data_IF_396248719442
#
_entry.id   IF_396248719442
#
_cell.length_a   1.000
_cell.length_b   1.000
_cell.length_c   1.000
_cell.angle_alpha   90.00
_cell.angle_beta   90.00
_cell.angle_gamma   90.00
#
_symmetry.space_group_name_H-M   'P 1'
#
loop_
_entity.id
_entity.type
_entity.pdbx_description
1 polymer ?
#
# COMPACT_ATOMS: atom_id res chain seq x y z
N UNK A 1 -44.04 12.86 -11.11
CA UNK A 1 -42.67 13.28 -10.92
C UNK A 1 -42.40 12.72 -9.26
N UNK A 2 -41.79 11.66 -9.27
CA UNK A 2 -40.49 11.41 -8.36
C UNK A 2 -38.72 11.24 -8.62
N UNK A 3 -38.66 11.72 -8.25
CA UNK A 3 -36.40 12.31 -7.93
C UNK A 3 -36.20 10.84 -7.33
N UNK A 4 -35.87 10.14 -7.53
CA UNK A 4 -35.03 8.72 -6.66
C UNK A 4 -33.53 8.80 -7.04
N UNK A 5 -33.15 9.32 -6.13
CA UNK A 5 -31.52 9.94 -5.87
C UNK A 5 -30.39 8.24 -5.62
N UNK A 6 -29.66 7.94 -6.48
CA UNK A 6 -29.09 6.66 -6.43
C UNK A 6 -27.60 7.56 -5.47
N UNK A 7 -27.49 6.87 -4.51
CA UNK A 7 -26.61 7.41 -3.96
C UNK A 7 -25.42 5.71 -4.47
N UNK A 8 -24.19 6.24 -4.99
CA UNK A 8 -23.05 5.35 -5.43
C UNK A 8 -22.35 4.97 -4.05
N UNK A 9 -22.70 3.80 -3.46
CA UNK A 9 -21.92 2.93 -2.47
C UNK A 9 -20.45 2.22 -3.31
N UNK A 10 -19.51 2.84 -2.65
CA UNK A 10 -17.92 2.35 -3.17
C UNK A 10 -17.23 0.79 -3.37
N UNK A 11 -17.58 0.38 -4.30
CA UNK A 11 -17.17 -0.62 -4.33
C UNK A 11 -15.55 -0.88 -4.16
N UNK A 12 -14.68 -1.44 -3.47
CA UNK A 12 -13.67 -1.88 -3.14
C UNK A 12 -12.82 -2.76 -3.75
N UNK A 13 -12.05 -3.02 -4.11
CA UNK A 13 -11.11 -3.91 -5.07
C UNK A 13 -10.19 -4.40 -3.83
N UNK A 14 -10.36 -5.25 -2.90
CA UNK A 14 -9.10 -5.93 -2.07
C UNK A 14 -8.65 -6.70 -2.80
N UNK A 15 -6.86 -6.92 -2.49
CA UNK A 15 -6.24 -7.79 -3.16
C UNK A 15 -5.91 -8.25 -1.88
N UNK A 16 -7.00 -10.13 -2.08
CA UNK A 16 -6.47 -11.08 -0.38
C UNK A 16 -5.69 -12.36 -1.82
N UNK A 17 -4.48 -12.34 -1.49
CA UNK A 17 -3.79 -13.41 -1.00
C UNK A 17 -2.39 -13.51 -0.49
N UNK A 18 -2.13 -13.63 0.77
CA UNK A 18 -0.60 -14.11 0.94
C UNK A 18 -0.51 -15.16 1.86
N UNK A 19 -0.11 -16.24 1.90
CA UNK A 19 0.34 -17.27 2.44
C UNK A 19 1.61 -17.67 3.41
N UNK A 20 1.64 -17.19 4.27
CA UNK A 20 2.97 -17.36 5.04
C UNK A 20 2.92 -17.11 6.68
N UNK A 21 2.61 -17.82 7.78
CA UNK A 21 2.66 -17.65 8.99
C UNK A 21 3.29 -19.14 9.47
N UNK A 22 4.51 -18.69 10.14
CA UNK A 22 5.12 -19.70 10.31
C UNK A 22 5.38 -19.05 12.10
N UNK A 23 4.49 -20.45 13.22
CA UNK A 23 4.38 -20.13 14.80
C UNK A 23 5.69 -20.49 14.97
N UNK A 24 6.26 -19.58 16.14
CA UNK A 24 7.11 -20.33 17.59
C UNK A 24 7.18 -19.81 18.82
N UNK A 25 7.07 -20.92 19.93
CA UNK A 25 6.86 -20.77 21.31
C UNK A 25 7.83 -19.89 22.06
N UNK A 26 7.88 -19.63 23.23
CA UNK A 26 7.98 -19.63 24.55
C UNK A 26 9.91 -19.05 24.80
N UNK A 27 9.43 -18.36 26.15
CA UNK A 27 10.51 -18.06 27.40
C UNK A 27 11.94 -18.05 27.47
N UNK A 28 12.67 -16.99 28.43
CA UNK A 28 12.33 -16.51 29.39
C UNK A 28 13.99 -16.19 30.26
N UNK A 29 14.49 -14.89 30.59
CA UNK A 29 15.47 -15.28 31.77
C UNK A 29 16.06 -13.80 31.21
N UNK A 30 15.66 -12.90 33.01
CA UNK A 30 17.10 -12.21 33.25
C UNK A 30 18.35 -12.76 34.20
N UNK A 31 19.28 -12.47 34.71
CA UNK A 31 19.38 -11.84 35.64
C UNK A 31 20.75 -10.64 35.62
N UNK A 32 20.92 -10.10 37.09
CA UNK A 32 21.22 -9.15 37.50
C UNK A 32 22.83 -8.27 37.24
N UNK A 33 23.23 -7.20 37.39
CA UNK A 33 23.56 -6.27 37.70
C UNK A 33 25.08 -7.35 38.80
N UNK A 34 26.34 -6.52 38.50
CA UNK A 34 27.44 -5.93 39.03
C UNK A 34 28.60 -4.62 39.11
N UNK A 35 28.50 -3.91 40.39
CA UNK A 35 29.25 -2.76 40.26
C UNK A 35 30.56 -2.64 40.34
N UNK A 36 31.32 -1.45 41.21
CA UNK A 36 32.59 -1.01 40.50
C UNK A 36 34.13 -1.15 40.61
N UNK A 37 34.79 -0.91 40.27
CA UNK A 37 36.18 -0.52 40.95
C UNK A 37 36.88 0.57 40.08
N UNK A 38 36.94 1.35 41.77
CA UNK A 38 38.31 2.92 41.29
C UNK A 38 39.76 2.06 40.35
N UNK A 39 40.43 3.43 40.01
CA UNK A 39 41.76 4.07 40.54
C UNK A 39 42.21 5.19 39.61
N UNK A 40 42.14 6.41 40.40
CA UNK A 40 42.77 7.56 40.50
C UNK A 40 44.14 7.43 40.28
N UNK A 41 44.53 7.61 38.71
CA UNK A 41 45.47 7.97 37.90
C UNK A 41 46.07 8.21 36.53
N UNK A 42 44.70 8.73 36.04
CA UNK A 42 44.76 8.86 34.36
C UNK A 42 44.31 10.37 34.18
N UNK A 43 45.16 11.41 35.58
CA UNK A 43 44.55 12.57 35.04
C UNK A 43 45.24 13.67 34.20
N UNK A 44 46.47 14.01 34.16
CA UNK A 44 47.06 14.79 33.43
C UNK A 44 47.93 14.33 32.28
N UNK A 45 47.52 13.14 31.60
CA UNK A 45 48.36 12.92 30.29
C UNK A 45 46.90 12.59 29.08
N UNK A 46 45.96 12.50 29.80
CA UNK A 46 44.76 12.68 29.04
C UNK A 46 44.25 13.98 28.14
N UNK A 47 44.73 15.16 29.40
CA UNK A 47 44.35 16.56 28.75
C UNK A 47 44.88 17.07 27.29
N UNK A 48 46.09 16.48 26.93
CA UNK A 48 46.75 17.20 25.74
C UNK A 48 46.31 16.17 24.82
N UNK A 49 45.75 14.93 24.90
CA UNK A 49 45.54 13.93 23.69
C UNK A 49 43.74 14.43 23.03
N UNK A 50 43.22 15.01 24.10
CA UNK A 50 41.75 15.30 24.64
C UNK A 50 41.29 16.42 23.33
N UNK A 51 42.53 17.17 23.03
CA UNK A 51 42.17 18.92 22.59
C UNK A 51 42.34 18.17 21.01
N UNK A 52 43.56 17.59 20.67
CA UNK A 52 43.48 17.08 19.57
C UNK A 52 42.67 15.99 18.52
N UNK A 53 42.10 14.87 19.58
CA UNK A 53 40.86 14.13 18.91
C UNK A 53 40.02 14.88 18.63
N UNK A 54 39.43 16.22 19.65
CA UNK A 54 38.70 17.02 19.43
C UNK A 54 37.81 17.50 17.87
N UNK A 55 39.43 18.17 17.83
CA UNK A 55 38.87 18.89 16.33
C UNK A 55 39.18 17.36 15.05
N UNK A 56 39.30 16.29 14.63
CA UNK A 56 39.52 15.41 14.21
C UNK A 56 38.39 14.62 14.28
N UNK A 57 37.57 14.19 15.46
CA UNK A 57 36.37 13.52 15.37
C UNK A 57 35.17 14.16 15.17
N UNK A 58 34.45 14.09 14.24
CA UNK A 58 33.50 14.01 13.85
C UNK A 58 32.49 14.55 14.61
N UNK A 59 32.01 15.74 14.46
CA UNK A 59 30.40 15.61 14.63
C UNK A 59 29.55 14.94 13.44
N UNK A 60 29.74 13.78 14.03
CA UNK A 60 28.19 12.61 13.94
C UNK A 60 27.11 13.46 14.76
N UNK A 61 26.17 13.74 13.97
CA UNK A 61 25.35 14.58 14.06
C UNK A 61 24.39 13.36 15.22
N UNK A 62 23.92 13.58 16.61
CA UNK A 62 22.90 12.74 17.90
C UNK A 62 22.08 11.70 16.67
N UNK A 63 21.58 12.39 15.52
CA UNK A 63 20.95 11.77 14.18
C UNK A 63 21.09 10.88 13.95
N UNK A 64 22.75 10.77 13.36
CA UNK A 64 22.77 9.25 12.90
C UNK A 64 22.12 8.09 13.68
N UNK A 65 22.08 8.14 15.04
CA UNK A 65 21.72 7.34 16.11
C UNK A 65 19.87 6.67 15.56
N UNK A 66 19.27 7.77 15.48
CA UNK A 66 17.71 7.07 14.86
C UNK A 66 17.84 6.23 13.85
N UNK A 67 18.62 7.15 12.80
CA UNK A 67 18.57 5.74 11.37
C UNK A 67 19.06 4.41 11.56
N UNK A 68 20.27 4.81 12.47
CA UNK A 68 21.01 3.25 12.39
C UNK A 68 19.99 2.42 13.34
N UNK A 69 19.58 3.10 14.46
CA UNK A 69 18.57 2.20 15.26
C UNK A 69 16.93 1.78 14.69
N UNK A 70 16.75 2.30 13.32
CA UNK A 70 15.76 2.54 12.72
C UNK A 70 15.96 0.87 11.54
N UNK A 71 17.42 0.77 11.15
CA UNK A 71 17.63 -0.36 10.50
C UNK A 71 17.69 -1.18 11.45
N UNK A 72 18.40 -1.22 12.40
CA UNK A 72 18.62 -2.41 13.68
C UNK A 72 16.93 -3.37 13.93
N UNK A 73 16.02 -2.36 14.46
CA UNK A 73 15.05 -3.05 14.81
C UNK A 73 14.20 -3.54 13.16
N UNK A 74 14.55 -2.79 11.95
CA UNK A 74 14.22 -3.21 10.70
C UNK A 74 14.51 -4.93 10.47
N UNK A 75 15.78 -5.20 10.66
CA UNK A 75 16.04 -6.45 10.55
C UNK A 75 16.02 -7.59 11.80
N UNK A 76 15.57 -6.85 13.16
CA UNK A 76 14.72 -8.06 14.14
C UNK A 76 13.33 -7.92 13.74
N UNK A 77 13.11 -7.58 13.04
CA UNK A 77 11.32 -7.53 12.32
C UNK A 77 10.70 -6.79 13.28
N UNK A 78 10.95 -5.65 14.27
CA UNK A 78 10.46 -5.11 14.74
C UNK A 78 9.33 -3.57 14.00
N UNK A 79 9.08 -3.72 12.65
CA UNK A 79 8.62 -3.17 11.87
C UNK A 79 7.62 -1.73 12.53
N UNK A 80 7.16 -1.56 13.31
CA UNK A 80 6.22 -1.03 13.87
C UNK A 80 7.37 0.27 14.54
N UNK A 81 8.46 0.21 15.13
CA UNK A 81 9.09 0.81 15.99
C UNK A 81 10.31 1.44 14.86
N UNK A 82 10.59 0.55 13.98
CA UNK A 82 11.18 1.02 12.67
C UNK A 82 10.88 1.93 11.89
N UNK A 83 9.62 2.04 11.80
CA UNK A 83 8.83 3.37 11.43
C UNK A 83 8.85 4.40 12.08
N UNK A 84 8.63 4.49 13.53
CA UNK A 84 9.02 5.42 14.13
C UNK A 84 10.04 5.90 14.09
N UNK A 85 11.46 5.21 14.11
CA UNK A 85 12.74 6.00 14.55
C UNK A 85 12.66 6.60 13.15
N UNK A 86 12.71 5.69 11.65
CA UNK A 86 12.34 6.41 10.61
C UNK A 86 11.54 7.70 10.67
N UNK A 87 10.53 7.76 10.94
CA UNK A 87 9.65 8.97 10.93
C UNK A 87 10.66 10.23 11.54
N UNK A 88 10.97 9.86 12.58
CA UNK A 88 11.25 10.78 13.92
C UNK A 88 13.08 11.30 13.13
N UNK A 89 13.47 10.56 12.77
CA UNK A 89 14.81 10.68 11.96
C UNK A 89 14.51 11.68 10.75
N UNK A 90 13.90 11.28 10.17
CA UNK A 90 13.18 12.58 8.83
C UNK A 90 12.96 14.07 8.86
N UNK A 91 12.51 13.66 10.21
CA UNK A 91 11.68 15.33 10.66
C UNK A 91 12.79 15.88 11.46
N UNK A 92 13.69 15.01 11.95
CA UNK A 92 14.64 15.93 13.04
C UNK A 92 16.00 16.70 12.05
N UNK A 93 16.53 15.64 11.00
CA UNK A 93 17.14 15.75 10.10
C UNK A 93 16.82 15.67 8.57
N UNK A 94 16.00 17.04 8.41
CA UNK A 94 15.53 16.83 6.78
C UNK A 94 16.13 17.44 5.96
N UNK A 95 17.50 17.62 6.46
CA UNK A 95 18.64 17.93 5.35
C UNK A 95 19.68 16.66 5.89
N UNK A 96 19.64 15.67 5.94
CA UNK A 96 20.38 14.53 6.21
C UNK A 96 20.35 13.68 4.41
N UNK A 97 21.43 12.83 4.12
CA UNK A 97 21.06 12.38 3.06
C UNK A 97 20.51 11.21 3.08
N UNK A 98 20.13 10.82 3.77
CA UNK A 98 19.41 9.81 4.61
C UNK A 98 18.04 9.87 4.45
N UNK A 99 17.41 11.39 4.73
CA UNK A 99 15.55 11.31 5.07
C UNK A 99 15.07 11.15 4.03
N UNK A 100 15.55 11.28 2.82
CA UNK A 100 14.55 10.77 1.83
C UNK A 100 14.60 9.18 1.69
N UNK A 101 15.40 8.50 2.49
CA UNK A 101 14.95 6.95 2.12
C UNK A 101 14.43 6.73 3.82
N UNK A 102 14.68 7.76 4.77
CA UNK A 102 14.14 7.35 6.05
C UNK A 102 12.26 7.16 5.69
N UNK A 103 11.85 8.44 4.95
CA UNK A 103 10.90 8.29 4.54
C UNK A 103 9.92 7.89 4.23
N UNK A 104 10.80 6.96 3.06
CA UNK A 104 10.39 5.82 2.06
C UNK A 104 9.88 4.67 2.40
N UNK A 105 11.45 4.36 3.80
CA UNK A 105 11.27 3.13 4.54
C UNK A 105 10.07 3.54 5.56
N UNK A 106 9.69 4.88 6.03
CA UNK A 106 8.64 4.81 7.28
C UNK A 106 7.43 4.29 6.36
N UNK A 107 6.69 5.08 5.24
CA UNK A 107 6.02 4.88 4.15
C UNK A 107 5.45 3.38 3.96
N UNK A 108 6.81 2.64 3.56
CA UNK A 108 6.58 1.15 3.01
C UNK A 108 5.97 0.45 4.56
N UNK A 109 6.66 0.67 5.79
CA UNK A 109 6.17 -0.15 6.65
C UNK A 109 5.30 0.27 7.32
N UNK A 110 4.32 1.27 7.52
CA UNK A 110 3.24 1.69 7.40
C UNK A 110 1.96 1.54 6.63
N UNK A 111 2.29 1.06 4.97
CA UNK A 111 1.50 0.56 4.33
C UNK A 111 1.66 -0.80 4.47
N UNK A 112 2.19 -1.50 4.63
CA UNK A 112 2.26 -2.75 5.60
C UNK A 112 1.54 -3.09 6.62
N UNK A 113 1.07 -2.34 7.54
CA UNK A 113 0.52 -2.96 8.80
C UNK A 113 -0.57 -1.53 9.09
N UNK A 114 -1.16 -0.78 7.96
CA UNK A 114 -1.75 0.02 8.28
C UNK A 114 -3.47 -0.89 9.13
N UNK A 115 -3.47 -2.18 7.78
CA UNK A 115 -4.60 -2.83 8.50
C UNK A 115 -4.89 -3.80 9.93
N UNK A 116 -3.54 -3.71 10.29
CA UNK A 116 -3.25 -3.95 11.65
C UNK A 116 -3.66 -3.03 12.59
N UNK A 117 -3.20 -1.96 12.32
CA UNK A 117 -3.51 -0.72 13.32
C UNK A 117 -5.14 -0.31 13.61
N UNK A 118 -5.82 -0.55 12.32
CA UNK A 118 -7.15 -0.15 11.99
C UNK A 118 -7.78 -0.80 12.52
N UNK A 119 -7.47 -2.54 12.61
CA UNK A 119 -7.96 -3.59 12.97
C UNK A 119 -7.95 -3.63 14.63
N UNK A 120 -6.82 -3.07 15.18
CA UNK A 120 -6.76 -2.80 16.87
C UNK A 120 -7.50 -2.37 17.49
N UNK A 121 -7.97 -0.75 16.61
CA UNK A 121 -8.42 0.21 16.88
C UNK A 121 -10.03 0.11 16.93
N UNK A 122 -10.56 -0.49 15.85
CA UNK A 122 -11.69 -1.25 15.57
C UNK A 122 -12.04 -2.21 16.80
N UNK A 123 -11.48 -2.86 16.51
CA UNK A 123 -11.65 -4.24 18.10
C UNK A 123 -11.74 -3.33 19.47
N UNK A 124 -11.23 -2.10 19.64
CA UNK A 124 -11.27 -1.71 20.92
C UNK A 124 -12.31 -0.63 20.75
N UNK A 125 -12.74 -0.03 19.60
CA UNK A 125 -13.96 0.64 19.18
C UNK A 125 -15.40 -0.15 19.46
N UNK A 126 -15.40 -0.50 18.90
CA UNK A 126 -16.59 -1.10 18.45
C UNK A 126 -16.92 -2.75 18.99
N UNK A 127 -15.93 -3.46 18.86
CA UNK A 127 -16.10 -5.06 18.60
C UNK A 127 -16.06 -5.78 20.73
N UNK A 128 -15.20 -5.02 21.14
CA UNK A 128 -14.65 -5.54 22.43
C UNK A 128 -16.12 -4.92 23.21
N UNK A 129 -16.20 -6.19 24.46
CA UNK A 129 -17.08 -6.06 25.88
C UNK A 129 -16.74 -4.62 26.56
N UNK A 130 -18.16 -3.73 26.36
CA UNK A 130 -18.20 -2.46 26.73
C UNK A 130 -17.29 -2.03 26.26
N UNK A 131 -16.97 -1.53 24.49
CA UNK A 131 -16.86 -0.64 23.68
C UNK A 131 -17.32 0.83 23.67
N UNK A 132 -16.61 1.94 23.24
CA UNK A 132 -17.81 2.67 23.59
C UNK A 132 -18.32 3.08 22.26
N UNK A 133 -18.57 2.01 20.59
CA UNK A 133 -19.23 2.18 19.87
C UNK A 133 -19.54 3.57 19.18
N UNK A 134 -18.42 4.12 19.27
CA UNK A 134 -18.60 5.77 18.95
C UNK A 134 -17.27 5.92 17.49
N UNK A 135 -17.41 7.19 16.55
CA UNK A 135 -16.53 7.15 15.90
C UNK A 135 -15.99 8.25 16.75
N UNK A 136 -15.86 8.69 17.75
CA UNK A 136 -14.82 9.60 18.33
C UNK A 136 -14.23 8.93 18.99
N UNK A 137 -14.13 7.76 19.32
CA UNK A 137 -13.02 6.87 19.93
C UNK A 137 -11.98 6.25 18.40
N UNK A 138 -12.28 5.94 17.45
CA UNK A 138 -11.48 5.81 16.23
C UNK A 138 -10.59 7.03 16.09
N UNK A 139 -11.39 8.35 16.19
CA UNK A 139 -10.52 9.52 15.74
C UNK A 139 -9.70 9.90 16.93
N UNK A 140 -9.56 9.28 18.16
CA UNK A 140 -8.84 9.52 19.32
C UNK A 140 -7.43 8.77 19.03
N UNK A 141 -7.97 7.30 18.10
CA UNK A 141 -6.77 6.44 17.84
C UNK A 141 -5.96 7.36 16.40
N UNK A 142 -6.71 8.07 15.52
CA UNK A 142 -5.86 8.97 14.74
C UNK A 142 -5.13 9.52 15.22
N UNK A 143 -5.49 10.22 16.61
CA UNK A 143 -4.98 11.68 16.92
C UNK A 143 -3.61 10.95 17.54
N UNK A 144 -3.45 9.66 18.00
CA UNK A 144 -2.60 8.80 18.48
C UNK A 144 -1.31 8.71 17.58
N UNK A 145 -2.19 8.11 16.26
CA UNK A 145 -1.20 7.60 15.36
C UNK A 145 -0.45 8.67 14.84
N UNK A 146 -0.99 9.53 14.62
CA UNK A 146 -0.49 11.07 13.42
C UNK A 146 0.72 11.50 15.36
N UNK A 147 0.65 11.56 16.03
CA UNK A 147 1.61 12.10 16.99
C UNK A 147 2.92 10.77 16.85
N UNK A 148 2.28 9.53 16.96
CA UNK A 148 3.59 8.68 16.81
C UNK A 148 4.35 8.41 15.52
N UNK A 149 3.51 8.15 14.61
CA UNK A 149 4.06 8.12 12.74
C UNK A 149 4.25 9.55 11.92
N UNK A 150 3.96 10.53 12.81
CA UNK A 150 4.01 12.11 11.85
C UNK A 150 2.88 12.85 11.63
N UNK A 151 2.87 14.08 11.67
CA UNK A 151 1.75 14.92 11.34
C UNK A 151 0.89 14.46 10.10
N UNK A 152 -0.27 13.69 10.07
CA UNK A 152 -1.51 13.93 9.05
C UNK A 152 -0.96 12.39 9.08
N UNK A 153 -0.21 11.40 9.18
CA UNK A 153 0.06 9.79 8.70
C UNK A 153 -1.11 9.26 8.58
N UNK A 154 -2.49 9.51 9.25
CA UNK A 154 -3.51 8.73 9.51
C UNK A 154 -4.74 9.81 9.56
N UNK A 155 -5.82 8.96 8.84
CA UNK A 155 -7.12 9.22 8.75
C UNK A 155 -7.91 8.74 8.90
N UNK A 156 -9.41 8.72 9.42
CA UNK A 156 -10.54 8.11 9.89
C UNK A 156 -11.34 8.27 8.70
N UNK A 157 -11.69 7.13 8.07
CA UNK A 157 -13.33 6.88 6.94
C UNK A 157 -14.37 6.09 7.69
N UNK A 158 -15.31 7.15 8.19
CA UNK A 158 -16.55 6.40 8.74
C UNK A 158 -17.85 7.03 8.14
N UNK A 159 -18.77 6.24 8.17
CA UNK A 159 -20.30 7.24 7.99
C UNK A 159 -21.46 6.43 7.34
N UNK A 160 -21.00 5.40 6.37
CA UNK A 160 -21.46 4.52 6.12
C UNK A 160 -21.51 3.33 5.88
N UNK A 161 -21.43 2.65 7.28
CA UNK A 161 -21.54 1.07 7.38
C UNK A 161 -20.07 0.76 7.78
N UNK A 162 -19.05 1.29 7.15
CA UNK A 162 -17.63 0.45 7.51
C UNK A 162 -16.89 2.08 8.21
N UNK A 163 -16.22 0.98 9.02
CA UNK A 163 -15.36 2.51 9.87
C UNK A 163 -13.86 2.12 10.12
N UNK A 164 -13.15 2.29 9.42
CA UNK A 164 -11.61 1.66 9.19
C UNK A 164 -10.67 3.13 9.78
N UNK A 165 -9.19 3.33 10.07
CA UNK A 165 -8.05 3.72 9.81
C UNK A 165 -7.34 3.62 8.83
N UNK A 166 -7.34 4.57 8.03
CA UNK A 166 -6.44 4.77 6.95
C UNK A 166 -4.74 5.53 6.90
N UNK A 167 -3.91 4.41 6.43
CA UNK A 167 -2.23 5.57 5.80
C UNK A 167 -2.30 6.33 4.86
N UNK A 168 -2.72 7.67 4.62
CA UNK A 168 -2.38 8.93 4.01
C UNK A 168 -1.40 8.85 3.25
N UNK A 169 -0.20 8.31 3.54
CA UNK A 169 0.77 8.60 2.19
C UNK A 169 1.52 9.75 2.63
N UNK A 170 1.47 10.68 3.52
CA UNK A 170 1.95 11.76 3.98
C UNK A 170 3.41 11.36 3.87
N UNK A 171 4.16 10.82 4.30
CA UNK A 171 5.86 10.25 4.26
C UNK A 171 6.56 11.14 2.91
N UNK A 172 5.25 10.02 2.07
CA UNK A 172 5.60 10.07 0.62
C UNK A 172 5.33 11.74 -0.13
N UNK A 173 4.38 11.89 0.47
CA UNK A 173 4.05 13.65 0.06
C UNK A 173 5.16 14.36 0.32
N UNK A 174 5.65 14.52 1.48
CA UNK A 174 7.01 14.84 2.09
C UNK A 174 8.06 14.17 1.00
N UNK A 175 8.35 13.52 0.59
CA UNK A 175 9.27 13.35 -0.22
C UNK A 175 8.98 13.92 -1.77
N UNK A 176 7.97 14.02 -2.29
CA UNK A 176 7.98 15.06 -3.43
C UNK A 176 7.95 16.40 -3.27
N UNK A 177 7.66 16.57 -1.82
CA UNK A 177 7.38 18.36 -1.67
C UNK A 177 8.85 18.42 -1.28
N UNK A 178 10.07 17.99 -0.92
CA UNK A 178 11.34 18.18 -0.02
C UNK A 178 12.13 17.69 -1.21
N UNK A 179 11.87 16.35 -1.54
CA UNK A 179 13.26 15.51 -2.29
C UNK A 179 12.65 14.82 -3.80
N UNK A 180 12.05 15.96 -4.20
CA UNK A 180 11.71 15.54 -5.71
C UNK A 180 12.64 15.26 -6.84
N UNK A 181 14.07 15.41 -6.48
CA UNK A 181 15.05 15.04 -7.29
C UNK A 181 15.75 13.74 -6.87
N UNK A 182 15.46 12.63 -5.69
CA UNK A 182 16.11 12.17 -4.82
C UNK A 182 15.30 10.87 -5.70
N UNK A 183 16.35 9.32 -5.94
CA UNK A 183 15.42 8.10 -6.52
C UNK A 183 14.43 7.58 -5.81
N UNK A 184 13.96 8.14 -4.70
CA UNK A 184 13.10 7.84 -3.94
C UNK A 184 11.50 8.88 -4.38
N UNK A 185 11.57 9.55 -5.71
CA UNK A 185 10.31 10.00 -5.78
C UNK A 185 9.46 9.71 -6.97
N UNK A 186 10.04 8.82 -8.01
CA UNK A 186 9.31 7.61 -8.53
C UNK A 186 7.98 6.52 -7.28
N UNK A 187 8.93 6.20 -6.49
CA UNK A 187 8.50 5.13 -5.61
C UNK A 187 7.22 6.08 -4.90
N UNK A 188 7.87 7.20 -4.44
CA UNK A 188 6.70 8.10 -3.77
C UNK A 188 5.37 8.57 -4.26
N UNK A 189 5.83 8.84 -5.72
CA UNK A 189 4.62 9.12 -6.22
C UNK A 189 4.11 7.93 -7.36
N UNK A 190 4.40 6.65 -7.29
CA UNK A 190 3.53 5.26 -7.27
C UNK A 190 2.74 4.74 -6.25
N UNK A 191 3.15 5.28 -5.30
CA UNK A 191 2.21 5.06 -3.84
C UNK A 191 1.12 5.66 -3.57
N UNK A 192 1.60 7.46 -4.17
CA UNK A 192 0.42 8.16 -3.89
C UNK A 192 -0.47 7.70 -5.01
N UNK A 193 -0.57 7.38 -6.36
CA UNK A 193 -1.11 6.99 -7.36
C UNK A 193 -1.97 5.93 -7.10
N UNK A 194 -1.47 4.88 -6.21
CA UNK A 194 -2.21 4.03 -5.65
C UNK A 194 -3.39 4.13 -4.72
N UNK A 195 -3.29 5.45 -3.92
CA UNK A 195 -3.83 5.24 -3.11
C UNK A 195 -5.32 6.11 -3.70
N UNK A 196 -5.02 7.16 -5.12
CA UNK A 196 -5.61 7.74 -5.69
C UNK A 196 -6.56 6.96 -6.84
N UNK A 197 -6.53 5.45 -6.80
CA UNK A 197 -6.85 4.47 -8.41
C UNK A 197 -8.71 4.68 -7.70
N UNK A 198 -9.37 5.10 -7.14
CA UNK A 198 -10.64 5.21 -6.86
C UNK A 198 -11.49 6.32 -7.88
N UNK A 199 -12.47 5.32 -8.55
CA UNK A 199 -13.47 6.07 -9.49
C UNK A 199 -13.51 5.30 -10.37
N UNK A 200 -13.97 6.10 -11.47
CA UNK A 200 -14.26 5.42 -13.09
C UNK A 200 -13.28 5.18 -14.07
N UNK A 201 -13.20 4.28 -14.64
CA UNK A 201 -12.16 3.86 -16.24
C UNK A 201 -11.40 4.84 -16.40
N UNK A 202 -12.16 5.68 -16.72
CA UNK A 202 -11.82 7.15 -17.26
C UNK A 202 -10.75 8.27 -16.92
N UNK A 203 -11.30 8.11 -15.69
CA UNK A 203 -10.13 9.07 -14.34
C UNK A 203 -9.40 8.08 -13.97
N UNK A 204 -9.12 6.70 -13.99
CA UNK A 204 -8.32 5.53 -12.76
C UNK A 204 -6.96 5.55 -14.21
N UNK A 205 -7.49 5.16 -15.65
CA UNK A 205 -6.74 4.92 -16.88
C UNK A 205 -5.82 6.27 -17.05
N UNK A 206 -6.15 7.35 -17.36
CA UNK A 206 -5.10 8.45 -17.52
C UNK A 206 -4.13 8.91 -16.37
N UNK A 207 -4.63 8.57 -15.18
CA UNK A 207 -3.20 8.84 -13.93
C UNK A 207 -2.30 7.97 -14.36
N UNK A 208 -2.92 6.57 -14.36
CA UNK A 208 -1.78 5.55 -14.35
C UNK A 208 -0.67 5.98 -15.82
N UNK A 209 -1.18 6.70 -17.05
CA UNK A 209 -0.58 7.06 -17.45
C UNK A 209 0.07 8.05 -17.75
N UNK A 210 -0.41 9.23 -17.36
CA UNK A 210 0.54 10.48 -16.75
C UNK A 210 1.79 10.04 -15.74
N UNK A 211 1.22 8.68 -14.76
CA UNK A 211 2.43 8.62 -13.83
C UNK A 211 3.63 7.99 -15.43
N UNK A 212 3.10 6.64 -16.10
CA UNK A 212 4.19 5.98 -17.05
C UNK A 212 5.15 6.93 -17.63
N UNK A 213 4.35 8.40 -18.24
CA UNK A 213 4.87 9.41 -18.84
C UNK A 213 5.94 9.85 -18.28
N UNK A 214 5.83 10.40 -17.23
CA UNK A 214 6.95 10.85 -16.08
C UNK A 214 8.33 9.95 -15.57
N UNK A 215 7.59 9.05 -15.84
CA UNK A 215 8.48 7.80 -15.31
C UNK A 215 8.46 6.74 -16.45
N UNK A 216 9.49 6.96 -17.26
CA UNK A 216 9.23 6.14 -18.67
C UNK A 216 10.44 4.99 -18.32
N UNK A 217 11.20 4.15 -17.42
CA UNK A 217 11.91 3.53 -17.20
C UNK A 217 12.15 3.21 -15.58
N UNK A 218 12.89 2.25 -15.51
CA UNK A 218 13.46 1.58 -14.07
C UNK A 218 12.40 0.74 -13.60
N UNK A 219 12.61 0.54 -11.79
CA UNK A 219 11.42 -0.91 -11.36
C UNK A 219 10.17 -0.32 -11.28
N UNK A 220 9.59 0.91 -10.99
CA UNK A 220 8.58 2.10 -10.79
C UNK A 220 7.83 1.99 -12.20
N UNK A 221 8.39 2.37 -13.20
CA UNK A 221 8.03 1.99 -14.44
C UNK A 221 7.25 0.92 -14.60
N UNK A 222 7.88 -0.12 -14.18
CA UNK A 222 7.69 -1.76 -14.50
C UNK A 222 6.16 -2.14 -13.47
N UNK A 223 6.47 -1.48 -12.20
CA UNK A 223 5.34 -1.32 -11.52
C UNK A 223 4.19 -1.06 -11.90
N UNK A 224 4.26 -0.22 -12.88
CA UNK A 224 3.14 1.05 -13.08
C UNK A 224 2.60 0.90 -14.16
N UNK A 225 3.40 -0.51 -14.82
CA UNK A 225 2.77 -0.96 -16.23
C UNK A 225 2.33 -2.06 -16.07
N UNK A 226 2.70 -2.99 -15.16
CA UNK A 226 2.01 -4.20 -14.52
C UNK A 226 0.69 -3.24 -13.81
N UNK A 227 0.36 -2.22 -13.32
CA UNK A 227 -0.33 -2.03 -12.58
C UNK A 227 -1.69 -1.92 -13.48
N UNK A 228 -1.25 -0.83 -14.52
CA UNK A 228 -1.98 -0.79 -16.24
C UNK A 228 -2.58 -2.15 -16.70
N UNK A 229 -1.79 -3.00 -16.32
CA UNK A 229 -2.35 -4.32 -16.61
C UNK A 229 -3.75 -4.63 -15.89
N UNK A 230 -3.06 -4.69 -14.53
CA UNK A 230 -4.59 -4.91 -13.67
C UNK A 230 -5.40 -4.39 -13.81
N UNK A 231 -5.31 -2.73 -13.73
CA UNK A 231 -6.46 -1.74 -13.80
C UNK A 231 -7.53 -2.15 -14.98
N UNK A 232 -6.30 -2.43 -16.46
CA UNK A 232 -7.48 -3.04 -17.35
C UNK A 232 -8.31 -4.38 -17.49
N UNK A 233 -7.74 -4.93 -16.71
CA UNK A 233 -8.13 -6.33 -16.49
C UNK A 233 -9.76 -6.61 -15.88
N UNK A 234 -9.23 -5.62 -14.44
CA UNK A 234 -10.42 -5.54 -13.90
C UNK A 234 -11.66 -4.69 -14.21
N UNK A 235 -11.42 -3.62 -15.44
CA UNK A 235 -12.27 -3.33 -15.82
C UNK A 235 -13.05 -4.49 -16.99
N UNK A 236 -12.19 -5.37 -17.90
CA UNK A 236 -12.38 -5.77 -18.73
C UNK A 236 -13.42 -7.13 -17.67
N UNK A 237 -13.40 -7.32 -16.55
CA UNK A 237 -13.80 -8.14 -16.08
C UNK A 237 -15.04 -7.13 -15.52
N UNK A 238 -15.02 -6.28 -15.26
CA UNK A 238 -16.61 -5.72 -14.53
C UNK A 238 -17.61 -5.66 -15.57
N UNK A 239 -16.62 -5.32 -16.99
CA UNK A 239 -17.67 -5.51 -18.13
C UNK A 239 -18.38 -6.59 -18.50
N UNK A 240 -17.63 -7.87 -18.45
CA UNK A 240 -18.34 -9.13 -18.75
C UNK A 240 -18.78 -9.43 -17.89
N UNK A 241 -18.78 -9.32 -16.34
CA UNK A 241 -19.67 -9.81 -15.46
C UNK A 241 -20.54 -8.94 -14.90
N UNK A 242 -20.15 -7.53 -14.17
CA UNK A 242 -21.46 -6.75 -13.93
C UNK A 242 -21.90 -5.92 -14.43
N UNK A 243 -22.23 -5.41 -15.86
CA UNK A 243 -23.08 -4.59 -16.61
C UNK A 243 -24.68 -5.23 -16.95
N UNK A 244 -24.46 -6.56 -16.55
CA UNK A 244 -25.85 -7.22 -16.53
C UNK A 244 -26.88 -5.99 -15.02
N UNK A 245 -26.40 -5.86 -14.70
CA UNK A 245 -27.07 -5.00 -14.25
C UNK A 245 -27.54 -3.12 -14.34
N UNK A 246 -28.27 -3.45 -14.98
CA UNK A 246 -29.43 -2.33 -15.13
C UNK A 246 -28.76 -1.06 -16.25
N UNK A 247 -29.31 -1.45 -17.54
CA UNK A 247 -30.11 -0.25 -17.90
C UNK A 247 -31.38 -0.59 -19.06
N UNK A 248 -32.24 0.19 -18.37
CA UNK A 248 -33.86 -0.18 -18.71
C UNK A 248 -34.67 -1.65 -19.42
N UNK A 249 -34.11 -2.24 -18.70
CA UNK A 249 -34.48 -3.99 -18.94
C UNK A 249 -33.97 -4.37 -20.55
N UNK A 250 -32.78 -3.58 -21.04
CA UNK A 250 -32.54 -4.03 -22.34
C UNK A 250 -31.32 -3.97 -22.40
N UNK A 251 -30.31 -5.04 -22.47
CA UNK A 251 -29.04 -5.75 -22.66
C UNK A 251 -28.95 -6.10 -23.83
N UNK A 252 -27.78 -6.19 -25.18
CA UNK A 252 -27.67 -6.54 -25.79
C UNK A 252 -26.49 -7.32 -25.85
N UNK A 253 -26.40 -8.35 -25.62
CA UNK A 253 -24.89 -9.56 -25.40
C UNK A 253 -24.22 -9.17 -26.03
N UNK A 254 -23.96 -8.72 -27.18
CA UNK A 254 -22.97 -8.17 -28.41
C UNK A 254 -22.56 -6.49 -27.42
N UNK A 255 -22.93 -6.24 -26.90
CA UNK A 255 -22.31 -4.58 -26.34
C UNK A 255 -21.44 -4.79 -25.18
N UNK A 256 -21.41 -6.07 -24.41
CA UNK A 256 -20.99 -6.13 -23.37
C UNK A 256 -19.46 -6.35 -23.00
N UNK A 257 -19.69 -7.75 -24.26
CA UNK A 257 -18.39 -8.21 -24.79
C UNK A 257 -17.37 -7.49 -26.08
N UNK A 258 -17.82 -6.86 -26.72
CA UNK A 258 -17.32 -5.81 -27.58
C UNK A 258 -16.88 -4.60 -26.87
N UNK A 259 -17.38 -4.39 -25.65
CA UNK A 259 -16.77 -3.28 -24.75
C UNK A 259 -15.87 -3.84 -23.97
N UNK A 260 -15.80 -4.78 -23.73
CA UNK A 260 -14.51 -5.53 -22.41
C UNK A 260 -13.55 -5.89 -23.14
N UNK A 261 -13.41 -6.37 -24.69
CA UNK A 261 -11.97 -6.57 -25.59
C UNK A 261 -11.21 -5.28 -25.56
N UNK A 262 -11.42 -4.34 -25.77
CA UNK A 262 -10.15 -3.29 -26.24
C UNK A 262 -9.40 -3.48 -24.28
N UNK A 263 -9.82 -3.40 -23.36
CA UNK A 263 -9.25 -3.44 -22.66
C UNK A 263 -8.79 -4.80 -21.58
N UNK A 264 -9.18 -5.81 -22.40
CA UNK A 264 -8.56 -7.12 -22.26
C UNK A 264 -6.94 -7.01 -23.44
N UNK A 265 -7.23 -7.10 -23.89
CA UNK A 265 -6.19 -6.81 -25.05
C UNK A 265 -5.31 -5.53 -24.51
N UNK A 266 -5.52 -4.30 -23.91
CA UNK A 266 -4.67 -3.49 -23.08
C UNK A 266 -3.79 -4.05 -22.02
N UNK A 267 -4.54 -4.87 -21.34
CA UNK A 267 -4.26 -6.24 -19.89
C UNK A 267 -3.08 -6.40 -20.99
N UNK A 268 -3.58 -8.05 -22.11
CA UNK A 268 -2.53 -8.39 -22.18
C UNK A 268 -1.13 -7.91 -22.71
N UNK A 269 -1.39 -6.53 -23.84
CA UNK A 269 0.14 -5.69 -23.88
C UNK A 269 0.58 -5.21 -22.78
N UNK A 270 0.04 -4.64 -22.00
CA UNK A 270 0.34 -4.23 -20.80
C UNK A 270 1.58 -5.39 -20.00
N UNK A 271 0.99 -6.74 -20.03
CA UNK A 271 1.36 -7.65 -19.11
C UNK A 271 2.50 -8.49 -19.96
N UNK A 272 2.66 -8.68 -21.31
CA UNK A 272 3.66 -8.47 -22.40
C UNK A 272 5.08 -7.17 -22.19
N UNK A 273 4.54 -6.27 -21.86
CA UNK A 273 5.66 -5.42 -22.13
C UNK A 273 6.52 -5.43 -20.68
N UNK A 274 5.70 -5.88 -19.67
CA UNK A 274 6.31 -6.12 -18.43
C UNK A 274 7.41 -7.03 -18.18
N UNK A 275 7.39 -7.90 -19.05
CA UNK A 275 7.62 -9.36 -19.12
C UNK A 275 9.10 -9.34 -20.11
N UNK A 276 9.03 -9.00 -21.33
CA UNK A 276 9.94 -8.58 -22.04
C UNK A 276 11.06 -7.23 -21.02
N UNK A 277 10.10 -6.43 -20.89
CA UNK A 277 11.55 -5.60 -20.37
C UNK A 277 12.19 -6.44 -18.53
N UNK A 278 11.68 -6.67 -18.40
CA UNK A 278 11.75 -7.33 -16.98
C UNK A 278 11.69 -9.05 -16.11
N UNK A 279 12.06 -9.71 -17.37
CA UNK A 279 11.70 -11.16 -17.42
C UNK A 279 11.55 -11.59 -16.44
N UNK A 280 13.18 -11.51 -15.65
CA UNK A 280 13.60 -12.25 -14.12
C UNK A 280 13.21 -11.38 -13.07
N UNK A 281 12.47 -10.28 -13.10
CA UNK A 281 12.15 -9.39 -12.04
C UNK A 281 11.01 -9.95 -10.96
N UNK A 282 10.54 -9.27 -10.02
CA UNK A 282 9.54 -10.13 -9.35
C UNK A 282 8.03 -9.65 -10.66
N UNK A 283 8.17 -8.35 -10.74
CA UNK A 283 6.99 -7.48 -11.41
C UNK A 283 6.85 -8.39 -12.83
N UNK A 284 7.92 -8.91 -13.51
CA UNK A 284 8.15 -9.98 -14.92
C UNK A 284 7.41 -11.19 -14.30
N UNK A 285 7.85 -12.01 -13.27
CA UNK A 285 7.04 -13.00 -12.85
C UNK A 285 5.58 -13.05 -12.78
N UNK A 286 5.46 -11.89 -11.31
CA UNK A 286 4.03 -11.75 -11.82
C UNK A 286 2.91 -11.73 -12.85
N UNK A 287 3.60 -10.65 -13.89
CA UNK A 287 2.91 -10.21 -15.02
C UNK A 287 2.47 -11.68 -15.97
N UNK A 288 3.93 -12.42 -15.87
CA UNK A 288 3.89 -13.89 -16.08
C UNK A 288 2.31 -14.96 -16.11
N UNK A 289 2.60 -15.13 -14.53
CA UNK A 289 1.29 -15.56 -14.07
C UNK A 289 0.04 -15.09 -14.35
N UNK A 290 -0.16 -13.96 -13.96
CA UNK A 290 -1.60 -12.92 -14.66
C UNK A 290 -2.12 -12.50 -15.41
N UNK A 291 -0.76 -12.96 -16.75
CA UNK A 291 -1.03 -13.63 -18.29
C UNK A 291 -1.83 -14.58 -18.61
N UNK A 292 -1.08 -15.23 -17.90
CA UNK A 292 -1.39 -16.73 -17.80
C UNK A 292 -3.03 -16.90 -17.59
N UNK A 293 -3.61 -16.67 -16.33
CA UNK A 293 -4.81 -16.08 -15.91
C UNK A 293 -5.92 -15.73 -16.90
N UNK A 294 -5.30 -15.01 -17.52
CA UNK A 294 -6.34 -14.00 -18.17
C UNK A 294 -6.21 -14.47 -19.43
N UNK A 295 -5.18 -14.89 -20.04
CA UNK A 295 -5.75 -15.85 -21.05
C UNK A 295 -6.47 -17.35 -21.18
N UNK A 296 -6.02 -17.88 -19.81
CA UNK A 296 -7.35 -19.07 -19.22
C UNK A 296 -8.72 -18.27 -19.25
N UNK A 297 -8.77 -17.02 -18.83
CA UNK A 297 -10.41 -16.84 -18.73
C UNK A 297 -10.98 -16.40 -19.97
N UNK A 298 -10.62 -17.13 -20.73
CA UNK A 298 -11.28 -17.26 -22.49
C UNK A 298 -13.16 -16.87 -22.20
N UNK A 299 -13.88 -17.07 -23.03
CA UNK A 299 -15.44 -16.80 -22.98
C UNK A 299 -15.81 -18.20 -23.02
N UNK A 300 -16.49 -18.39 -21.73
CA UNK A 300 -16.37 -19.72 -21.26
C UNK A 300 -18.12 -19.70 -21.80
N UNK A 301 -18.61 -19.08 -22.58
CA UNK A 301 -19.86 -19.44 -22.37
C UNK A 301 -21.46 -18.96 -21.48
N UNK A 302 -20.70 -18.86 -20.26
CA UNK A 302 -21.46 -19.29 -18.80
C UNK A 302 -22.13 -17.58 -18.69
N UNK A 303 -23.31 -17.50 -19.04
CA UNK A 303 -24.15 -16.13 -17.68
C UNK A 303 -24.07 -16.43 -16.27
N UNK A 304 -23.42 -15.30 -15.85
CA UNK A 304 -23.75 -15.46 -13.93
C UNK A 304 -24.32 -14.17 -14.07
N UNK A 305 -25.34 -14.72 -12.96
CA UNK A 305 -26.64 -14.04 -12.48
C UNK A 305 -26.23 -13.35 -11.23
N UNK A 306 -25.89 -12.42 -11.08
CA UNK A 306 -25.68 -11.45 -9.39
C UNK A 306 -26.31 -11.84 -7.73
N UNK A 307 -27.39 -12.62 -8.42
CA UNK A 307 -28.38 -12.52 -7.10
C UNK A 307 -28.11 -14.03 -6.40
N UNK A 308 -27.06 -14.77 -6.76
CA UNK A 308 -26.86 -15.53 -5.64
C UNK A 308 -25.19 -16.02 -5.79
N UNK A 309 -24.55 -16.32 -5.24
CA UNK A 309 -23.04 -17.42 -5.49
C UNK A 309 -23.41 -18.27 -6.01
N UNK A 310 -22.63 -18.68 -7.04
CA UNK A 310 -22.29 -19.89 -7.92
C UNK A 310 -23.26 -21.08 -8.16
N UNK A 311 -24.01 -20.66 -9.24
CA UNK A 311 -23.89 -21.70 -10.51
C UNK A 311 -24.23 -21.17 -11.63
N UNK A 312 -23.18 -21.22 -12.77
CA UNK A 312 -23.42 -21.00 -14.15
C UNK A 312 -24.48 -21.57 -14.91
N UNK A 313 -25.28 -21.59 -15.23
CA UNK A 313 -26.53 -22.36 -16.49
C UNK A 313 -25.68 -22.20 -17.61
N UNK A 314 -26.29 -22.93 -18.31
CA UNK A 314 -26.61 -23.20 -19.97
C UNK A 314 -27.29 -22.02 -20.11
N UNK A 315 -27.39 -21.06 -21.48
CA UNK A 315 -28.31 -20.31 -22.36
C UNK A 315 -30.05 -21.10 -22.39
N UNK A 316 -29.66 -22.02 -22.42
CA UNK A 316 -31.17 -23.21 -22.62
C UNK A 316 -31.52 -22.83 -21.18
N UNK A 317 -30.70 -23.10 -20.00
CA UNK A 317 -31.64 -22.91 -18.26
C UNK A 317 -32.04 -21.72 -18.34
N UNK A 318 -32.20 -20.85 -18.82
CA UNK A 318 -32.73 -19.07 -18.91
C UNK A 318 -33.70 -18.94 -20.02
N UNK A 319 -33.95 -19.70 -21.08
CA UNK A 319 -35.14 -19.73 -21.89
C UNK A 319 -34.74 -19.21 -23.09
N UNK A 320 -33.48 -18.89 -23.32
CA UNK A 320 -32.52 -18.53 -24.34
C UNK A 320 -32.12 -19.48 -25.35
N UNK A 321 -32.47 -19.89 -26.88
CA UNK A 321 -32.12 -20.64 -27.72
C UNK A 321 -31.65 -19.69 -28.74
N UNK A 322 -30.51 -19.85 -29.17
CA UNK A 322 -30.31 -18.88 -30.49
C UNK A 322 -29.96 -19.43 -31.35
N UNK A 323 -30.57 -19.35 -32.71
CA UNK A 323 -30.53 -19.73 -33.71
C UNK A 323 -29.76 -20.52 -34.43
#
# INVERSE_FOLDING_TARGET
MHKNNFKTDQIRVTPERVPGGLRLQRRAGTPQAAGPVSNKKCFEIVFKFLIFFFLTFFVQPLFADHYDDAMSLLKQGRHEEAAIYFAAFAYESPRHKNAPEALASAGRLLDKFQDSLSEAAEKKCYWSKGAPKTPACMQEHVTQFNKRFGHQAFEYTGGTGIAFIQYTGAHYERILARYAKSKYAAEAEFYLLLRRLKGHPDEVLPRVEGYLRRFPSGEWNRRATLLRGRVNEDISYIWRKWTWVVYNGKITEDELIIKSQPYRMAAIKAFHEVIEKGKNTPEGVIAKRDLELLLQEGDDGNIYSITNDSSGGTWSAWGLTFP
#
